data_IF_546256778394
#
_entry.id   IF_546256778394
#
_cell.length_a   1.000
_cell.length_b   1.000
_cell.length_c   1.000
_cell.angle_alpha   90.00
_cell.angle_beta   90.00
_cell.angle_gamma   90.00
#
_symmetry.space_group_name_H-M   'P 1'
#
loop_
_entity.id
_entity.type
_entity.pdbx_description
1 polymer ?
#
# COMPACT_ATOMS: atom_id res chain seq x y z
N UNK A 1 -8.42 11.67 -7.85
CA UNK A 1 -7.97 13.05 -8.73
C UNK A 1 -8.27 12.67 -10.13
N UNK A 2 -7.79 14.11 -11.13
CA UNK A 2 -8.14 13.99 -12.28
C UNK A 2 -8.34 12.49 -13.14
N UNK A 3 -7.16 12.10 -12.98
CA UNK A 3 -6.99 11.25 -14.01
C UNK A 3 -7.42 9.68 -13.14
N UNK A 4 -7.96 9.71 -11.95
CA UNK A 4 -8.59 8.82 -11.46
C UNK A 4 -7.84 7.05 -11.02
N UNK A 5 -6.77 7.68 -10.58
CA UNK A 5 -5.62 6.31 -10.22
C UNK A 5 -5.70 6.50 -9.04
N UNK A 6 -5.85 7.55 -8.19
CA UNK A 6 -5.56 7.70 -6.49
C UNK A 6 -6.74 7.95 -5.81
N UNK A 7 -6.98 7.24 -5.09
CA UNK A 7 -8.26 7.96 -3.78
C UNK A 7 -7.96 7.95 -2.52
N UNK A 8 -8.03 8.95 -2.08
CA UNK A 8 -7.90 9.24 -0.55
C UNK A 8 -9.18 9.31 0.34
N UNK A 9 -9.32 8.98 1.81
CA UNK A 9 -10.50 8.78 2.52
C UNK A 9 -10.91 9.73 3.26
N UNK A 10 -11.36 10.19 3.71
CA UNK A 10 -11.51 10.69 6.05
C UNK A 10 -12.39 9.76 6.29
N UNK A 11 -12.33 8.94 7.65
CA UNK A 11 -13.13 8.44 8.50
C UNK A 11 -14.03 9.43 8.99
N UNK A 12 -15.34 9.07 9.71
CA UNK A 12 -15.72 9.68 10.52
C UNK A 12 -15.76 9.34 11.79
N UNK A 13 -15.51 10.17 12.32
CA UNK A 13 -14.98 9.89 13.85
C UNK A 13 -16.27 9.90 14.95
N UNK A 14 -16.28 9.23 16.57
CA UNK A 14 -17.54 9.37 17.18
C UNK A 14 -18.18 10.56 17.75
N UNK A 15 -16.97 11.62 17.65
CA UNK A 15 -17.40 12.89 18.02
C UNK A 15 -18.12 13.80 16.90
N UNK A 16 -18.29 13.22 15.98
CA UNK A 16 -18.65 14.10 14.47
C UNK A 16 -17.85 14.36 13.84
N UNK A 17 -16.23 14.51 14.28
CA UNK A 17 -15.43 15.33 13.05
C UNK A 17 -14.58 14.11 12.37
N UNK A 18 -14.04 14.24 11.12
CA UNK A 18 -13.35 13.68 10.32
C UNK A 18 -11.49 13.64 10.54
N UNK A 19 -11.40 12.59 10.37
CA UNK A 19 -9.72 12.37 10.09
C UNK A 19 -9.18 11.71 8.78
N UNK A 20 -9.01 12.15 8.48
CA UNK A 20 -7.75 12.27 6.78
C UNK A 20 -7.14 10.08 6.96
N UNK A 21 -7.38 9.74 6.26
CA UNK A 21 -6.60 8.65 6.60
C UNK A 21 -5.73 8.21 5.43
N UNK A 22 -3.83 7.82 6.23
CA UNK A 22 -2.91 7.96 5.23
C UNK A 22 -2.92 6.82 4.00
N UNK A 23 -2.50 6.56 2.84
CA UNK A 23 -2.30 6.09 1.59
C UNK A 23 -1.60 4.39 2.13
N UNK A 24 -0.72 4.50 3.21
CA UNK A 24 -0.48 3.55 3.95
C UNK A 24 -1.31 2.68 5.10
N UNK A 25 -2.22 3.48 5.93
CA UNK A 25 -3.41 2.99 6.47
C UNK A 25 -4.65 2.15 5.49
N UNK A 26 -4.99 2.86 4.65
CA UNK A 26 -5.68 2.20 3.58
C UNK A 26 -5.25 0.80 2.73
N UNK A 27 -3.96 1.43 2.43
CA UNK A 27 -3.40 0.18 2.04
C UNK A 27 -3.37 -1.01 2.49
N UNK A 28 -3.12 -0.96 4.01
CA UNK A 28 -3.00 -2.04 4.92
C UNK A 28 -4.63 -2.91 5.23
N UNK A 29 -5.18 -1.90 5.59
CA UNK A 29 -6.87 -2.02 5.65
C UNK A 29 -7.41 -3.05 4.59
N UNK A 30 -6.85 -2.44 3.54
CA UNK A 30 -7.37 -3.14 1.87
C UNK A 30 -6.63 -4.24 1.76
N UNK A 31 -5.14 -4.77 2.30
CA UNK A 31 -4.96 -6.11 2.06
C UNK A 31 -5.46 -6.94 3.00
N UNK A 32 -5.60 -6.77 4.16
CA UNK A 32 -6.24 -7.26 5.79
C UNK A 32 -7.83 -7.69 5.09
N UNK A 33 -8.77 -6.65 4.43
CA UNK A 33 -9.66 -6.92 3.98
C UNK A 33 -9.57 -7.99 2.78
N UNK A 34 -9.18 -8.02 1.82
CA UNK A 34 -9.22 -8.75 0.44
C UNK A 34 -8.83 -10.04 0.94
N UNK A 35 -7.25 -9.92 2.16
CA UNK A 35 -7.18 -11.47 2.32
C UNK A 35 -8.12 -12.03 3.36
N UNK A 36 -8.70 -11.13 4.09
CA UNK A 36 -9.56 -12.07 5.28
C UNK A 36 -10.37 -12.52 4.43
N UNK A 37 -11.10 -11.96 2.98
CA UNK A 37 -12.77 -11.93 2.37
C UNK A 37 -12.74 -13.44 1.35
N UNK A 38 -10.95 -13.49 1.26
CA UNK A 38 -10.65 -14.56 0.18
C UNK A 38 -10.43 -15.67 0.63
N UNK A 39 -10.02 -15.79 1.60
CA UNK A 39 -9.96 -16.92 3.22
C UNK A 39 -11.73 -17.27 3.18
N UNK A 40 -12.39 -16.43 3.76
CA UNK A 40 -13.82 -16.77 3.81
C UNK A 40 -13.82 -17.40 2.98
N UNK A 41 -14.46 -17.39 1.74
CA UNK A 41 -15.14 -17.64 0.55
C UNK A 41 -14.60 -18.56 -0.70
N UNK A 42 -12.84 -19.03 0.30
CA UNK A 42 -12.45 -20.38 -0.35
C UNK A 42 -11.62 -19.82 -1.66
N UNK A 43 -11.55 -18.13 -1.72
CA UNK A 43 -10.55 -18.01 -3.47
C UNK A 43 -9.43 -17.49 -3.10
N UNK A 44 -8.45 -17.62 -2.17
CA UNK A 44 -7.54 -17.17 -1.97
C UNK A 44 -6.42 -17.91 -2.95
N UNK A 45 -5.85 -17.62 -3.98
CA UNK A 45 -4.72 -18.64 -4.63
C UNK A 45 -3.56 -19.15 -3.37
N UNK A 46 -3.06 -20.40 -4.29
CA UNK A 46 -1.86 -21.06 -3.97
C UNK A 46 -1.05 -19.91 -3.68
N UNK A 47 -0.12 -20.09 -2.77
CA UNK A 47 1.18 -18.54 -2.75
C UNK A 47 0.73 -17.48 -3.59
N UNK A 48 -0.07 -17.06 -2.90
CA UNK A 48 -1.09 -15.27 -2.91
C UNK A 48 -0.35 -14.67 -3.48
N UNK A 49 0.30 -13.76 -3.84
CA UNK A 49 1.04 -12.50 -3.90
C UNK A 49 0.68 -10.89 -3.92
N UNK A 50 1.15 -10.42 -2.89
CA UNK A 50 0.77 -9.19 -3.23
C UNK A 50 2.41 -7.95 -3.58
N UNK A 51 2.46 -6.92 -3.60
CA UNK A 51 3.27 -6.25 -4.46
C UNK A 51 2.85 -4.42 -3.32
N UNK A 52 4.34 -4.09 -2.70
CA UNK A 52 3.90 -2.84 -2.65
C UNK A 52 5.32 -2.01 -2.75
N UNK A 53 5.29 -0.64 -2.63
CA UNK A 53 6.38 0.11 -2.69
C UNK A 53 7.17 0.02 -1.67
N UNK A 54 8.59 -0.22 -1.84
CA UNK A 54 9.87 -0.11 -0.66
C UNK A 54 9.45 0.72 0.53
N UNK A 55 9.31 2.06 0.14
CA UNK A 55 8.70 3.31 1.12
C UNK A 55 7.41 2.97 1.74
N UNK A 56 6.64 2.22 1.40
CA UNK A 56 5.49 2.07 1.51
C UNK A 56 5.42 1.15 3.37
N UNK A 57 4.32 1.02 4.05
CA UNK A 57 4.74 0.65 5.82
C UNK A 57 5.33 -0.65 6.02
N UNK A 58 6.26 -1.19 6.61
CA UNK A 58 6.43 -2.40 7.08
C UNK A 58 5.33 -2.89 7.76
N UNK A 59 3.80 -2.36 8.28
CA UNK A 59 2.84 -3.18 8.75
C UNK A 59 2.72 -4.07 7.89
N UNK A 60 2.52 -3.50 6.95
CA UNK A 60 1.96 -4.20 5.61
C UNK A 60 2.18 -5.70 4.80
N UNK A 61 3.90 -6.00 5.73
CA UNK A 61 4.67 -6.91 5.97
C UNK A 61 4.34 -7.98 6.71
N UNK A 62 3.73 -7.96 7.90
CA UNK A 62 3.36 -8.50 8.73
C UNK A 62 2.07 -8.94 8.67
N UNK A 63 1.15 -7.83 8.40
CA UNK A 63 -0.22 -8.57 7.70
C UNK A 63 -0.17 -9.65 6.71
N UNK A 64 0.60 -9.42 5.56
CA UNK A 64 0.94 -10.38 4.91
C UNK A 64 1.37 -11.80 5.30
N UNK A 65 2.29 -11.50 6.29
CA UNK A 65 2.86 -12.59 6.51
C UNK A 65 1.67 -13.34 7.91
N UNK A 66 0.73 -12.87 8.47
CA UNK A 66 -0.28 -13.45 8.66
C UNK A 66 -0.97 -14.19 7.86
N UNK A 67 -1.45 -13.80 6.81
CA UNK A 67 -2.18 -14.51 5.68
C UNK A 67 -1.23 -15.74 5.15
N UNK A 68 -0.18 -15.39 5.30
CA UNK A 68 0.75 -16.74 4.30
C UNK A 68 0.51 -15.82 2.92
N UNK A 69 0.44 -14.99 2.96
CA UNK A 69 0.99 -14.06 1.51
C UNK A 69 2.04 -13.54 1.16
N UNK A 70 2.84 -13.80 -0.07
CA UNK A 70 4.14 -13.25 -0.56
C UNK A 70 4.15 -11.80 -0.54
N UNK A 71 4.36 -11.38 0.24
CA UNK A 71 4.75 -9.79 -0.30
C UNK A 71 6.18 -9.07 -0.79
N UNK A 72 6.01 -8.52 -1.74
CA UNK A 72 6.98 -8.49 -2.92
C UNK A 72 7.22 -6.77 -2.37
N UNK A 73 8.66 -6.32 -2.32
CA UNK A 73 8.98 -5.18 -1.88
C UNK A 73 9.25 -4.45 -3.49
N UNK A 74 9.20 -3.44 -4.16
CA UNK A 74 9.61 -3.05 -5.22
C UNK A 74 9.83 -1.78 -5.22
N UNK A 75 10.37 -0.75 -6.34
CA UNK A 75 11.17 0.65 -6.08
C UNK A 75 9.58 1.01 -6.37
N UNK A 76 10.33 2.63 -5.80
CA UNK A 76 8.84 3.21 -5.80
C UNK A 76 8.54 3.94 -7.45
N UNK A 77 7.75 3.90 -8.02
CA UNK A 77 6.95 4.15 -8.40
C UNK A 77 5.37 2.71 -9.60
N UNK A 78 4.44 3.05 -9.49
CA UNK A 78 3.57 2.03 -9.84
C UNK A 78 4.07 0.70 -11.00
N UNK A 79 4.80 1.25 -12.36
CA UNK A 79 5.13 0.44 -13.13
C UNK A 79 6.13 -0.62 -12.61
N UNK A 80 6.98 -0.59 -11.23
CA UNK A 80 7.02 -1.72 -10.95
C UNK A 80 6.62 -3.05 -10.37
N UNK A 81 5.30 -2.79 -10.21
CA UNK A 81 4.07 -3.12 -9.31
C UNK A 81 3.58 -4.19 -10.86
N UNK A 82 3.23 -3.41 -11.72
CA UNK A 82 2.70 -3.18 -13.02
C UNK A 82 4.13 -4.18 -13.77
N UNK A 83 4.98 -4.83 -13.47
CA UNK A 83 6.14 -5.47 -13.85
C UNK A 83 6.45 -6.70 -13.06
N UNK A 84 5.84 -6.99 -11.72
CA UNK A 84 5.82 -7.95 -10.90
C UNK A 84 4.71 -8.88 -11.50
N UNK A 85 3.31 -7.83 -11.86
CA UNK A 85 1.80 -8.60 -12.62
C UNK A 85 2.82 -9.02 -13.94
N UNK A 86 3.27 -8.61 -15.13
CA UNK A 86 4.10 -8.89 -15.88
C UNK A 86 4.73 -10.33 -15.49
N UNK A 87 5.88 -10.06 -14.62
CA UNK A 87 6.28 -11.38 -14.39
C UNK A 87 5.70 -12.26 -13.99
N UNK A 88 4.49 -12.68 -13.56
CA UNK A 88 3.62 -13.97 -13.10
C UNK A 88 2.96 -14.52 -13.98
N UNK A 89 2.51 -13.23 -15.14
CA UNK A 89 1.65 -13.62 -16.28
C UNK A 89 2.44 -14.52 -17.08
N UNK A 90 3.97 -14.49 -17.20
CA UNK A 90 4.91 -14.44 -18.42
C UNK A 90 5.32 -15.85 -17.72
N UNK A 91 4.85 -16.91 -15.83
CA UNK A 91 5.29 -17.65 -15.50
C UNK A 91 3.66 -18.55 -16.16
N UNK A 92 2.39 -17.44 -16.38
CA UNK A 92 0.96 -18.22 -16.06
C UNK A 92 0.67 -18.65 -14.89
N UNK A 93 1.33 -17.90 -13.86
CA UNK A 93 1.24 -17.31 -12.85
C UNK A 93 -0.07 -15.89 -11.95
N UNK A 94 -0.18 -15.34 -12.99
CA UNK A 94 -1.22 -13.97 -13.11
C UNK A 94 -2.01 -14.32 -11.78
N UNK A 95 -2.81 -15.10 -11.43
CA UNK A 95 -3.84 -15.09 -11.13
C UNK A 95 -3.39 -15.41 -9.36
N UNK A 96 -2.34 -15.54 -8.82
CA UNK A 96 -1.72 -15.10 -7.84
C UNK A 96 -1.68 -13.75 -7.48
N UNK A 97 -1.50 -12.85 -8.14
CA UNK A 97 -1.74 -11.49 -7.53
C UNK A 97 -3.01 -11.00 -7.06
N UNK A 98 -3.15 -10.41 -5.88
CA UNK A 98 -4.57 -10.19 -5.27
C UNK A 98 -4.89 -8.68 -5.22
N UNK A 99 -2.89 -8.01 -4.72
CA UNK A 99 -3.27 -6.93 -4.57
C UNK A 99 -2.01 -6.09 -4.71
N UNK A 100 -2.06 -4.82 -4.96
CA UNK A 100 -0.70 -3.91 -4.65
C UNK A 100 -1.12 -2.49 -4.46
N UNK A 101 0.14 -1.63 -3.88
CA UNK A 101 -0.16 -0.34 -3.32
C UNK A 101 0.92 0.12 -3.15
N UNK A 102 0.72 1.39 -3.27
CA UNK A 102 2.07 2.81 -2.91
C UNK A 102 0.95 3.52 -1.66
N UNK A 103 2.36 4.24 -1.23
CA UNK A 103 1.87 5.09 0.32
C UNK A 103 1.41 6.38 -0.52
N UNK A 104 1.65 6.21 -1.88
CA UNK A 104 0.95 7.52 -3.03
C UNK A 104 -0.82 7.86 -2.70
N UNK A 105 -1.08 6.76 -2.64
CA UNK A 105 -2.88 6.49 -2.35
C UNK A 105 -3.07 5.86 -3.63
N UNK A 106 -2.28 5.36 -4.46
CA UNK A 106 -2.36 3.85 -5.61
C UNK A 106 -2.78 2.98 -5.13
N UNK A 107 -3.43 2.00 -5.31
CA UNK A 107 -3.54 1.03 -5.17
C UNK A 107 -4.65 0.62 -6.22
N UNK A 108 -4.11 -1.40 -6.64
CA UNK A 108 -4.64 -2.08 -7.30
C UNK A 108 -4.96 -3.36 -6.97
N UNK A 109 -6.65 -4.26 -6.90
CA UNK A 109 -7.13 -5.64 -6.62
C UNK A 109 -7.24 -6.17 -7.98
N UNK A 110 -5.84 -6.65 -8.56
CA UNK A 110 -6.30 -7.72 -9.78
C UNK A 110 -5.57 -7.59 -10.67
N UNK A 111 -5.10 -7.91 -11.67
CA UNK A 111 -4.17 -8.21 -12.53
C UNK A 111 -4.66 -7.45 -14.07
N UNK A 112 -5.75 -7.07 -13.72
CA UNK A 112 -6.50 -6.47 -15.15
C UNK A 112 -5.69 -5.04 -15.95
N UNK A 113 -5.03 -4.83 -14.87
CA UNK A 113 -4.76 -3.24 -15.69
C UNK A 113 -3.06 -3.63 -15.08
N UNK A 114 -1.72 -2.64 -15.44
CA UNK A 114 -0.23 -2.60 -15.10
C UNK A 114 -0.56 -1.30 -14.24
N UNK A 115 -1.57 -0.48 -14.18
CA UNK A 115 -1.66 0.90 -13.23
C UNK A 115 -2.51 1.03 -12.37
N UNK A 116 -2.17 1.72 -11.43
CA UNK A 116 -3.29 2.20 -10.11
C UNK A 116 -4.85 2.15 -10.57
N UNK A 117 -5.44 2.02 -10.34
CA UNK A 117 -7.09 2.10 -10.04
C UNK A 117 -8.25 2.61 -9.10
N UNK A 118 -7.98 4.01 -9.57
CA UNK A 118 -8.63 4.64 -7.94
C UNK A 118 -10.28 4.17 -8.14
N UNK A 119 -11.02 3.59 -9.20
CA UNK A 119 -12.82 3.30 -9.23
C UNK A 119 -12.61 1.86 -8.48
N UNK A 120 -11.92 0.87 -8.85
CA UNK A 120 -12.13 -0.32 -8.12
C UNK A 120 -11.31 0.30 -6.21
N UNK A 121 -10.66 0.45 -5.94
CA UNK A 121 -9.84 1.03 -4.55
C UNK A 121 -11.11 1.65 -4.08
N UNK A 122 -11.56 2.79 -4.98
CA UNK A 122 -13.37 3.16 -4.28
C UNK A 122 -13.91 2.35 -3.99
N UNK A 123 -14.59 1.28 -4.99
CA UNK A 123 -15.29 0.43 -4.97
C UNK A 123 -14.90 -0.75 -3.48
N UNK A 124 -14.31 -1.02 -3.02
CA UNK A 124 -13.32 -1.98 -2.31
C UNK A 124 -13.66 -1.54 -0.93
N UNK A 125 -13.15 0.06 -0.87
CA UNK A 125 -13.29 0.41 0.33
C UNK A 125 -14.67 1.39 0.87
N UNK A 126 -15.63 1.31 0.23
CA UNK A 126 -16.71 1.35 0.47
C UNK A 126 -17.68 -0.05 0.77
N UNK A 127 -16.99 -1.05 0.08
CA UNK A 127 -17.73 -2.42 0.58
C UNK A 127 -16.99 -3.07 2.18
N UNK A 128 -15.77 -2.65 1.96
CA UNK A 128 -15.27 -2.96 3.05
C UNK A 128 -15.63 -2.39 4.24
N UNK A 129 -15.84 -0.42 4.29
CA UNK A 129 -16.60 0.24 5.45
C UNK A 129 -17.87 -0.21 5.27
N UNK A 130 -19.10 -1.01 4.44
CA UNK A 130 -19.65 -1.41 4.94
C UNK A 130 -20.29 -2.97 5.28
N UNK A 131 -18.74 -3.47 5.15
CA UNK A 131 -18.70 -4.94 5.92
C UNK A 131 -18.65 -4.28 7.62
N UNK A 132 -17.86 -3.48 8.12
CA UNK A 132 -17.60 -3.39 9.03
C UNK A 132 -18.43 -2.95 9.32
N UNK A 133 -19.59 -2.09 8.83
CA UNK A 133 -20.69 -1.20 9.82
C UNK A 133 -21.46 -2.61 9.90
N UNK A 134 -21.73 -3.47 9.04
CA UNK A 134 -22.94 -4.59 8.91
C UNK A 134 -22.59 -5.58 10.21
N UNK A 135 -21.42 -5.92 10.92
CA UNK A 135 -20.94 -6.14 12.45
C UNK A 135 -20.33 -5.40 13.15
N UNK A 136 -21.02 -4.40 13.35
CA UNK A 136 -20.74 -3.37 14.56
C UNK A 136 -20.10 -2.51 15.15
N UNK A 137 -18.60 -2.70 13.93
CA UNK A 137 -16.73 -2.13 13.78
C UNK A 137 -17.09 -0.85 12.48
N UNK A 138 -15.85 -0.22 12.79
CA UNK A 138 -15.88 0.75 11.89
C UNK A 138 -13.77 0.84 10.95
N UNK A 139 -13.67 1.15 10.04
CA UNK A 139 -12.25 1.37 9.36
C UNK A 139 -11.70 1.73 10.31
N UNK A 140 -12.24 2.18 11.07
CA UNK A 140 -10.92 3.40 12.65
C UNK A 140 -11.00 2.09 13.51
N UNK A 141 -11.72 1.52 13.96
CA UNK A 141 -12.01 0.56 14.85
C UNK A 141 -10.77 -0.69 14.34
N UNK A 142 -11.07 -1.29 13.26
CA UNK A 142 -9.80 -2.21 12.34
C UNK A 142 -8.43 -1.94 12.19
N UNK A 143 -8.31 -0.75 11.77
CA UNK A 143 -7.38 -0.22 11.98
C UNK A 143 -6.27 -0.24 13.40
N UNK A 144 -6.97 0.37 14.44
CA UNK A 144 -6.76 -0.15 15.88
C UNK A 144 -6.21 -1.53 16.42
N UNK A 145 -6.97 -2.69 16.13
CA UNK A 145 -7.49 -3.73 16.09
C UNK A 145 -6.24 -4.66 15.12
N UNK A 146 -5.41 -3.84 13.53
CA UNK A 146 -4.56 -4.14 13.32
C UNK A 146 -2.96 -3.88 13.79
N UNK A 147 -3.10 -2.56 14.70
CA UNK A 147 -2.04 -1.82 15.29
C UNK A 147 -2.04 -2.52 16.52
N UNK A 148 -2.77 -2.98 17.63
CA UNK A 148 -2.55 -3.81 18.66
C UNK A 148 -2.29 -5.44 18.41
N UNK A 149 -2.70 -6.20 17.26
CA UNK A 149 -2.47 -6.90 17.13
C UNK A 149 -0.60 -7.18 16.20
N UNK A 150 -0.21 -6.34 15.50
CA UNK A 150 1.13 -6.46 14.69
C UNK A 150 2.00 -5.37 14.85
N UNK A 151 1.41 -4.58 16.06
CA UNK A 151 2.34 -3.35 16.47
C UNK A 151 1.97 -1.78 15.16
N UNK A 152 2.29 -0.83 16.46
CA UNK A 152 2.15 0.49 15.33
C UNK A 152 3.18 1.02 14.57
N UNK A 153 3.33 0.88 13.33
CA UNK A 153 4.70 1.13 12.53
C UNK A 153 3.91 2.88 12.39
N UNK A 154 5.66 3.78 12.47
CA UNK A 154 5.11 5.56 12.29
C UNK A 154 5.72 5.49 11.10
N UNK A 155 4.99 5.95 10.09
CA UNK A 155 5.93 6.65 8.82
C UNK A 155 5.83 7.94 8.49
N UNK A 156 7.04 8.54 8.69
CA UNK A 156 6.94 10.43 8.28
C UNK A 156 7.64 10.39 7.57
N UNK A 157 6.79 11.28 6.39
CA UNK A 157 7.49 11.95 5.14
C UNK A 157 7.78 13.42 5.47
N UNK A 158 9.53 13.66 5.64
CA UNK A 158 9.41 15.12 5.35
C UNK A 158 10.20 15.43 3.81
N UNK A 159 9.10 16.52 3.62
CA UNK A 159 9.60 17.18 2.44
C UNK A 159 10.56 18.32 2.25
N UNK A 160 11.56 18.71 1.50
CA UNK A 160 11.99 19.43 1.05
C UNK A 160 12.15 20.16 -0.51
N UNK A 161 12.10 21.56 -0.46
CA UNK A 161 11.69 22.44 -1.29
C UNK A 161 13.42 22.69 -2.01
N UNK A 162 13.66 22.92 -3.03
CA UNK A 162 14.57 23.78 -3.48
C UNK A 162 14.15 24.51 -4.96
N UNK A 163 13.59 25.82 -4.16
CA UNK A 163 13.05 26.46 -5.84
C UNK A 163 14.39 27.36 -6.17
N UNK A 164 13.77 27.44 -7.81
CA UNK A 164 14.86 28.76 -8.57
C UNK A 164 16.04 27.54 -9.23
N UNK A 165 16.49 28.02 -10.21
CA UNK A 165 16.89 27.73 -11.78
C UNK A 165 18.19 26.00 -10.55
N UNK A 166 18.80 26.67 -9.66
CA UNK A 166 19.96 25.85 -9.30
C UNK A 166 19.40 24.59 -8.09
N UNK A 167 18.11 24.76 -7.90
CA UNK A 167 17.32 23.85 -7.22
C UNK A 167 17.47 22.52 -7.41
N UNK A 168 17.83 22.16 -9.01
CA UNK A 168 17.63 20.93 -9.63
C UNK A 168 19.20 20.46 -9.25
N UNK A 169 20.32 20.95 -9.40
CA UNK A 169 21.62 20.97 -9.36
C UNK A 169 21.63 20.63 -7.65
N UNK A 170 21.17 21.28 -6.57
CA UNK A 170 21.42 21.30 -5.54
C UNK A 170 20.73 19.49 -4.88
N UNK A 171 19.59 19.17 -5.24
CA UNK A 171 18.76 18.26 -5.08
C UNK A 171 19.65 16.43 -5.05
N UNK A 172 20.34 17.07 -6.52
CA UNK A 172 21.14 16.19 -7.79
C UNK A 172 22.32 15.53 -6.75
N UNK A 173 23.06 17.11 -6.16
CA UNK A 173 24.24 17.11 -5.57
C UNK A 173 24.05 16.14 -4.15
N UNK A 174 23.15 16.51 -3.31
CA UNK A 174 22.20 15.79 -1.78
C UNK A 174 22.53 14.06 -2.48
N UNK A 175 21.34 13.84 -3.09
CA UNK A 175 21.59 12.79 -3.84
C UNK A 175 22.93 11.85 -3.99
N UNK A 176 23.77 12.28 -4.81
CA UNK A 176 25.34 11.75 -5.09
C UNK A 176 25.87 11.73 -3.76
N UNK A 177 25.79 12.63 -2.60
CA UNK A 177 26.08 12.68 -1.26
C UNK A 177 26.23 12.00 -0.57
N UNK A 178 24.20 11.33 -0.41
CA UNK A 178 23.62 10.10 0.43
C UNK A 178 24.13 8.67 -0.13
N UNK A 179 24.49 8.86 -1.74
CA UNK A 179 25.14 7.59 -2.21
C UNK A 179 26.22 6.95 -1.61
N UNK A 180 27.12 8.41 -1.81
CA UNK A 180 28.55 7.64 -1.68
C UNK A 180 28.19 7.72 -0.07
N UNK A 181 27.47 8.35 0.98
CA UNK A 181 27.80 7.72 2.18
C UNK A 181 27.23 6.51 2.89
N UNK A 182 26.56 5.72 1.66
CA UNK A 182 25.95 4.68 2.01
C UNK A 182 26.78 3.92 1.89
N UNK A 183 27.72 3.69 1.46
CA UNK A 183 28.70 2.90 1.17
C UNK A 183 29.56 2.76 2.54
N UNK A 184 29.45 3.76 3.73
CA UNK A 184 29.97 3.42 5.29
C UNK A 184 29.75 2.87 6.22
N UNK A 185 28.33 2.52 6.03
CA UNK A 185 26.97 1.68 6.96
C UNK A 185 27.32 0.71 6.55
N UNK A 186 27.58 -0.36 5.94
CA UNK A 186 27.70 -1.46 5.74
C UNK A 186 28.15 -2.03 7.46
N UNK A 187 27.64 -3.14 8.19
CA UNK A 187 28.36 -3.45 9.30
C UNK A 187 29.27 -4.33 9.04
N UNK A 188 30.50 -4.50 9.23
CA UNK A 188 31.43 -4.96 9.49
C UNK A 188 31.16 -6.54 9.99
#
# INVERSE_FOLDING_TARGET
DPDADRVGIAMKCPDGSYELVSGNEVGVLLLDYICAGRIEKGTMPEKAVAVKSLVSTPLADAVAAHYGVELRNVLTGFKWIGDQIAQLEAAGEVDRFIFGFEESYGYLAGPYVRDKDAVIASMLICEMAAYYRSIGSSLKQRLEEIYAEYGRYLNKVDSFEFPGLSGMDKMAGIMDGLRNCLLYTSPS
#
